data_IF_598866930660
#
_entry.id   IF_598866930660
#
_cell.length_a   1.000
_cell.length_b   1.000
_cell.length_c   1.000
_cell.angle_alpha   90.00
_cell.angle_beta   90.00
_cell.angle_gamma   90.00
#
_symmetry.space_group_name_H-M   'P 1'
#
loop_
_entity.id
_entity.type
_entity.pdbx_description
1 polymer ?
#
# COMPACT_ATOMS: atom_id res chain seq x y z
N UNK A 1 -3.62 19.28 -41.38
CA UNK A 1 -3.45 18.07 -40.90
C UNK A 1 -3.03 16.77 -41.01
N UNK A 2 -1.98 15.59 -40.33
CA UNK A 2 -1.27 14.79 -40.75
C UNK A 2 0.16 14.61 -40.04
N UNK A 3 0.72 15.21 -38.70
CA UNK A 3 1.62 14.95 -38.33
C UNK A 3 2.05 13.74 -37.72
N UNK A 4 0.70 12.95 -36.79
CA UNK A 4 0.90 11.92 -36.01
C UNK A 4 1.27 10.78 -37.39
N UNK A 5 0.95 11.21 -38.81
CA UNK A 5 0.67 10.05 -39.83
C UNK A 5 2.11 9.64 -40.33
N UNK A 6 3.20 11.29 -40.16
CA UNK A 6 4.47 11.40 -40.46
C UNK A 6 5.02 10.36 -39.03
N UNK A 7 4.83 10.72 -38.10
CA UNK A 7 5.36 10.05 -36.83
C UNK A 7 5.30 8.65 -36.72
N UNK A 8 4.67 7.98 -37.04
CA UNK A 8 4.12 6.25 -37.31
C UNK A 8 4.40 5.74 -38.36
N UNK A 9 4.71 6.75 -39.72
CA UNK A 9 5.29 6.16 -40.63
C UNK A 9 6.80 5.91 -40.49
N UNK A 10 7.71 6.82 -39.91
CA UNK A 10 9.01 7.04 -39.26
C UNK A 10 9.01 6.54 -38.49
N UNK A 11 8.23 5.75 -37.26
CA UNK A 11 8.54 4.66 -36.36
C UNK A 11 8.61 3.43 -36.92
N UNK A 12 7.47 3.43 -38.05
CA UNK A 12 7.40 2.12 -38.70
C UNK A 12 8.88 1.84 -39.44
N UNK A 13 9.70 2.82 -40.37
CA UNK A 13 11.07 2.42 -40.38
C UNK A 13 12.03 2.35 -39.73
N UNK A 14 12.11 2.52 -38.12
CA UNK A 14 13.23 2.30 -37.38
C UNK A 14 12.05 1.42 -36.24
N UNK A 15 11.50 -0.10 -36.57
CA UNK A 15 10.69 -0.40 -35.53
C UNK A 15 11.45 -1.58 -34.71
N UNK A 16 12.90 -2.21 -35.19
CA UNK A 16 13.49 -2.43 -34.46
C UNK A 16 14.37 -2.14 -33.20
N UNK A 17 14.68 -0.69 -33.26
CA UNK A 17 15.50 0.19 -32.83
C UNK A 17 14.39 0.64 -31.21
N UNK A 18 13.25 1.48 -31.73
CA UNK A 18 11.66 1.68 -30.95
C UNK A 18 11.20 0.34 -30.37
N UNK A 19 11.35 -0.55 -30.87
CA UNK A 19 10.75 -2.21 -30.03
C UNK A 19 11.95 -2.46 -28.76
N UNK A 20 12.73 -1.93 -28.47
CA UNK A 20 13.83 -2.32 -27.48
C UNK A 20 13.43 -0.74 -26.11
N UNK A 21 12.79 0.47 -26.53
CA UNK A 21 12.99 1.35 -25.85
C UNK A 21 10.89 1.00 -25.13
N UNK A 22 10.30 0.56 -25.93
CA UNK A 22 8.58 0.29 -25.86
C UNK A 22 9.09 -0.84 -24.54
N UNK A 23 9.90 -2.31 -24.71
CA UNK A 23 10.18 -3.69 -24.24
C UNK A 23 10.99 -2.73 -22.41
N UNK A 24 11.86 -2.33 -23.02
CA UNK A 24 12.24 -1.65 -21.57
C UNK A 24 11.43 -0.59 -20.36
N UNK A 25 10.73 0.47 -21.40
CA UNK A 25 9.47 0.89 -21.02
C UNK A 25 8.45 0.17 -19.94
N UNK A 26 8.03 -1.01 -21.07
CA UNK A 26 6.74 -1.25 -20.02
C UNK A 26 7.62 -2.42 -18.93
N UNK A 27 8.86 -3.28 -19.40
CA UNK A 27 9.37 -3.96 -18.01
C UNK A 27 9.96 -3.09 -16.60
N UNK A 28 10.17 -1.80 -16.83
CA UNK A 28 10.34 -0.92 -15.59
C UNK A 28 9.16 -0.20 -15.36
N UNK A 29 7.85 -0.16 -15.98
CA UNK A 29 6.15 -0.05 -15.42
C UNK A 29 6.02 -1.01 -14.56
N UNK A 30 6.01 -2.07 -15.20
CA UNK A 30 5.76 -3.76 -14.91
C UNK A 30 6.22 -4.13 -13.43
N UNK A 31 7.94 -3.91 -13.21
CA UNK A 31 8.56 -3.83 -12.26
C UNK A 31 8.31 -3.06 -10.88
N UNK A 32 8.10 -1.49 -11.39
CA UNK A 32 7.45 -0.32 -10.55
C UNK A 32 6.38 -1.09 -9.88
N UNK A 33 5.60 -1.38 -10.34
CA UNK A 33 3.80 -1.28 -10.23
C UNK A 33 4.44 -2.67 -9.44
N UNK A 34 4.76 -3.73 -9.99
CA UNK A 34 4.56 -5.35 -9.08
C UNK A 34 5.30 -4.98 -7.85
N UNK A 35 6.30 -4.12 -7.35
CA UNK A 35 6.81 -3.83 -6.32
C UNK A 35 5.64 -3.12 -5.08
N UNK A 36 5.78 -2.26 -5.72
CA UNK A 36 4.32 -1.02 -5.05
C UNK A 36 2.99 -2.01 -4.41
N UNK A 37 2.65 -3.42 -5.12
CA UNK A 37 1.37 -3.86 -5.28
C UNK A 37 2.06 -5.73 -4.04
N UNK A 38 3.19 -5.81 -4.20
CA UNK A 38 3.75 -6.76 -3.34
C UNK A 38 3.95 -6.27 -1.63
N UNK A 39 4.23 -4.93 -1.75
CA UNK A 39 4.33 -4.05 -0.50
C UNK A 39 3.09 -3.71 0.06
N UNK A 40 2.22 -3.72 -0.20
CA UNK A 40 0.61 -3.69 0.43
C UNK A 40 0.15 -4.61 0.53
N UNK A 41 0.38 -6.03 -0.06
CA UNK A 41 0.17 -6.94 0.20
C UNK A 41 0.39 -7.41 1.57
N UNK A 42 2.14 -7.10 1.47
CA UNK A 42 2.37 -7.82 2.91
C UNK A 42 2.41 -6.44 4.06
N UNK A 43 2.01 -5.65 4.02
CA UNK A 43 1.64 -4.52 4.82
C UNK A 43 0.15 -5.22 5.76
N UNK A 44 -0.47 -5.73 4.15
CA UNK A 44 -1.86 -5.75 4.87
C UNK A 44 -2.25 -7.38 5.54
N UNK A 45 -1.13 -8.11 4.88
CA UNK A 45 -0.56 -9.58 5.50
C UNK A 45 -0.40 -9.64 7.16
N UNK A 46 0.67 -8.17 7.23
CA UNK A 46 1.41 -8.53 8.90
C UNK A 46 0.26 -7.55 9.57
N UNK A 47 -0.60 -6.73 9.15
CA UNK A 47 -1.75 -6.21 9.84
C UNK A 47 -2.72 -6.81 10.19
N UNK A 48 -3.63 -8.06 9.65
CA UNK A 48 -3.93 -9.20 9.64
C UNK A 48 -3.79 -9.72 10.92
N UNK A 49 -2.29 -10.45 10.94
CA UNK A 49 -1.56 -11.45 12.11
C UNK A 49 -1.28 -10.85 12.99
N UNK A 50 -0.83 -9.34 13.10
CA UNK A 50 -0.61 -8.50 13.98
C UNK A 50 -2.21 -8.58 14.89
N UNK A 51 -3.20 -8.26 14.13
CA UNK A 51 -4.17 -8.36 14.54
C UNK A 51 -4.93 -9.86 15.42
N UNK A 52 -4.64 -10.42 14.73
CA UNK A 52 -4.87 -11.86 15.19
C UNK A 52 -3.72 -12.40 16.01
N UNK A 53 -2.88 -12.26 16.32
CA UNK A 53 -1.97 -12.47 17.22
C UNK A 53 -1.81 -11.54 18.69
N UNK A 54 -2.09 -9.83 18.47
CA UNK A 54 -2.81 -9.77 20.08
C UNK A 54 -3.60 -10.02 20.56
N UNK A 55 -4.93 -10.83 20.04
CA UNK A 55 -6.06 -11.61 20.32
C UNK A 55 -7.41 -10.64 20.27
N UNK A 56 -8.40 -10.61 21.33
CA UNK A 56 -9.59 -9.58 21.00
C UNK A 56 -9.37 -8.61 22.01
N UNK A 57 -9.60 -7.44 21.96
CA UNK A 57 -9.47 -6.24 22.68
C UNK A 57 -10.66 -5.44 22.62
N UNK A 58 -11.71 -5.26 22.94
CA UNK A 58 -12.51 -3.87 22.82
C UNK A 58 -12.28 -2.75 23.27
N UNK A 59 -10.88 -2.02 23.40
CA UNK A 59 -10.59 -1.13 24.41
C UNK A 59 -9.44 -1.08 24.24
N UNK A 60 -8.23 -0.44 23.68
CA UNK A 60 -6.52 -0.10 23.98
C UNK A 60 -6.43 1.10 24.45
N UNK A 61 -6.15 1.44 25.75
CA UNK A 61 -5.88 2.45 26.43
C UNK A 61 -4.25 2.78 26.46
N UNK A 62 -4.29 3.70 25.95
CA UNK A 62 -2.76 4.63 25.87
C UNK A 62 -2.34 5.74 26.82
N UNK A 63 -1.62 5.15 27.81
CA UNK A 63 -1.13 5.94 29.30
C UNK A 63 -0.26 6.92 29.33
N UNK A 64 0.76 7.03 28.19
CA UNK A 64 1.64 7.39 28.35
C UNK A 64 2.95 6.99 29.40
N UNK A 65 3.26 7.95 30.55
CA UNK A 65 4.37 7.93 30.98
C UNK A 65 3.13 7.94 32.50
N UNK A 66 2.08 7.84 32.51
CA UNK A 66 0.65 8.19 33.59
C UNK A 66 0.69 6.76 34.06
N UNK A 67 0.80 6.23 35.40
CA UNK A 67 0.41 4.86 36.12
C UNK A 67 -1.24 5.29 36.22
N UNK A 68 -1.48 4.00 35.70
CA UNK A 68 -3.14 3.81 36.14
C UNK A 68 -3.78 3.69 37.47
N UNK A 69 -4.91 4.30 37.58
CA UNK A 69 -5.60 4.12 39.66
C UNK A 69 -6.47 2.93 38.93
N UNK A 70 -6.58 2.27 40.47
CA UNK A 70 -7.23 1.16 40.81
C UNK A 70 -8.39 1.11 40.01
N UNK A 71 -9.10 2.26 40.77
CA UNK A 71 -10.65 3.10 40.74
C UNK A 71 -11.00 3.40 39.23
N UNK A 72 -9.87 3.13 37.87
CA UNK A 72 -10.21 3.56 36.60
C UNK A 72 -11.02 2.64 35.91
N UNK A 73 -10.56 1.08 36.86
CA UNK A 73 -11.67 -0.34 36.03
C UNK A 73 -12.78 0.27 36.47
N UNK A 74 -13.24 0.38 37.51
CA UNK A 74 -14.77 0.57 37.87
C UNK A 74 -15.39 1.71 37.20
N UNK A 75 -14.69 2.83 36.81
CA UNK A 75 -14.67 4.23 35.87
C UNK A 75 -15.57 3.51 34.56
N UNK A 76 -14.77 2.61 33.85
CA UNK A 76 -14.59 2.14 32.72
C UNK A 76 -15.77 1.58 32.63
N UNK A 77 -16.24 0.71 33.34
CA UNK A 77 -17.02 -0.25 33.61
C UNK A 77 -18.67 0.45 33.68
N UNK A 78 -18.76 1.72 33.92
CA UNK A 78 -20.01 2.61 34.55
C UNK A 78 -19.57 3.49 33.31
N UNK A 79 -19.01 3.73 32.60
CA UNK A 79 -19.63 4.95 31.44
C UNK A 79 -19.69 4.16 30.02
N UNK A 80 -20.41 4.65 29.50
CA UNK A 80 -21.30 4.33 28.12
C UNK A 80 -19.90 4.36 26.93
N UNK A 81 -19.61 3.39 26.48
CA UNK A 81 -18.57 3.10 25.42
C UNK A 81 -19.37 3.83 24.47
N UNK A 82 -18.66 4.74 23.80
CA UNK A 82 -17.95 5.62 22.63
C UNK A 82 -17.57 4.83 21.34
#
# INVERSE_FOLDING_TARGET
MKALTLILRGARFYWRTHLGVVLGAALATMVLTGSLLTGDAVKATLRRQALARVGNFDSAFWGGDRFFRAALAEEINSAPVI
#
